data_IF_450263586750
#
_entry.id   IF_450263586750
#
_cell.length_a   1.000
_cell.length_b   1.000
_cell.length_c   1.000
_cell.angle_alpha   90.00
_cell.angle_beta   90.00
_cell.angle_gamma   90.00
#
_symmetry.space_group_name_H-M   'P 1'
#
loop_
_entity.id
_entity.type
_entity.pdbx_description
1 polymer ?
#
# COMPACT_ATOMS: atom_id res chain seq x y z
N UNK A 1 -16.62 0.31 6.27
CA UNK A 1 -15.52 0.40 6.32
C UNK A 1 -14.99 1.30 4.93
N UNK A 2 -13.96 2.52 5.14
CA UNK A 2 -13.94 3.43 5.10
C UNK A 2 -13.44 3.26 3.62
N UNK A 3 -13.87 4.48 2.64
CA UNK A 3 -14.03 4.10 1.32
C UNK A 3 -12.66 4.55 1.24
N UNK A 4 -11.82 5.50 1.55
CA UNK A 4 -11.06 6.09 0.92
C UNK A 4 -9.74 5.59 1.45
N UNK A 5 -9.69 4.39 2.05
CA UNK A 5 -8.41 3.62 1.77
C UNK A 5 -8.59 2.93 1.05
N UNK A 6 -9.51 2.22 0.65
CA UNK A 6 -9.58 1.32 -0.82
C UNK A 6 -9.13 1.78 -2.10
N UNK A 7 -9.44 3.16 -2.26
CA UNK A 7 -9.46 3.96 -3.38
C UNK A 7 -7.77 3.97 -3.96
N UNK A 8 -7.18 3.83 -2.49
CA UNK A 8 -5.53 4.39 -3.24
C UNK A 8 -4.98 3.55 -3.01
N UNK A 9 -5.23 1.99 -2.64
CA UNK A 9 -4.93 0.72 -3.18
C UNK A 9 -5.51 0.27 -4.27
N UNK A 10 -6.55 1.01 -4.96
CA UNK A 10 -7.25 0.18 -6.88
C UNK A 10 -5.92 1.32 -7.11
N UNK A 11 -6.08 2.86 -7.19
CA UNK A 11 -5.37 3.49 -7.83
C UNK A 11 -3.59 3.01 -8.45
N UNK A 12 -3.10 2.64 -7.03
CA UNK A 12 -1.84 1.86 -7.22
C UNK A 12 -1.82 0.32 -8.03
N UNK A 13 -2.93 -0.54 -7.80
CA UNK A 13 -3.04 -1.36 -8.98
C UNK A 13 -3.08 -1.10 -10.07
N UNK A 14 -4.43 -0.13 -10.63
CA UNK A 14 -4.52 0.38 -12.08
C UNK A 14 -3.00 0.69 -12.67
N UNK A 15 -2.02 1.90 -11.33
CA UNK A 15 -1.20 1.86 -12.21
C UNK A 15 -0.07 1.35 -12.65
N UNK A 16 -0.02 -0.38 -12.10
CA UNK A 16 0.60 -1.57 -11.97
C UNK A 16 0.62 -1.90 -13.32
N UNK A 17 -1.05 -1.86 -13.49
CA UNK A 17 -1.67 -2.95 -14.66
C UNK A 17 -1.15 -1.78 -16.08
N UNK A 18 -1.28 -0.60 -16.19
CA UNK A 18 -1.16 0.18 -17.25
C UNK A 18 0.69 0.20 -17.27
N UNK A 19 1.36 -0.05 -16.41
CA UNK A 19 2.72 -0.08 -16.67
C UNK A 19 3.70 -1.45 -16.99
N UNK A 20 2.07 -2.30 -16.97
CA UNK A 20 2.85 -4.02 -17.69
C UNK A 20 3.18 -3.94 -19.05
N UNK A 21 4.13 -3.89 -19.50
CA UNK A 21 4.63 -4.25 -21.05
C UNK A 21 4.60 -5.05 -21.54
N UNK A 22 4.23 -6.60 -20.42
CA UNK A 22 3.48 -7.66 -21.01
C UNK A 22 2.23 -7.86 -21.30
N UNK A 23 1.51 -7.14 -20.78
CA UNK A 23 -0.03 -7.06 -21.05
C UNK A 23 -0.52 -5.25 -21.06
N UNK A 24 -0.32 -4.81 -22.06
CA UNK A 24 -0.29 -3.23 -22.65
C UNK A 24 -1.86 -3.28 -23.08
N UNK A 25 -2.38 -2.28 -22.63
CA UNK A 25 -4.03 -2.36 -22.61
C UNK A 25 -4.73 -2.90 -21.79
N UNK A 26 -4.56 -3.15 -20.79
CA UNK A 26 -5.44 -3.58 -19.89
C UNK A 26 -6.95 -2.95 -20.07
N UNK A 27 -8.33 -4.12 -20.22
CA UNK A 27 -9.28 -3.86 -20.64
C UNK A 27 -9.96 -3.28 -19.07
N UNK A 28 -11.24 -2.35 -19.01
CA UNK A 28 -11.85 -2.17 -17.78
C UNK A 28 -12.17 -3.42 -17.33
N UNK A 29 -12.68 -4.18 -17.55
CA UNK A 29 -12.09 -5.81 -16.65
C UNK A 29 -11.49 -6.65 -16.23
N UNK A 30 -10.34 -6.35 -16.71
CA UNK A 30 -9.37 -6.50 -15.85
C UNK A 30 -8.61 -5.65 -15.13
N UNK A 31 -8.63 -4.32 -15.15
CA UNK A 31 -8.58 -3.39 -13.74
C UNK A 31 -9.79 -3.84 -13.17
N UNK A 32 -10.56 -3.95 -13.11
CA UNK A 32 -11.78 -4.50 -12.17
C UNK A 32 -11.08 -5.77 -10.93
N UNK A 33 -11.15 -6.63 -12.10
CA UNK A 33 -11.00 -8.03 -11.55
C UNK A 33 -9.65 -8.30 -11.10
N UNK A 34 -8.42 -7.35 -11.51
CA UNK A 34 -6.94 -7.32 -10.65
C UNK A 34 -7.41 -6.50 -9.14
N UNK A 35 -8.16 -5.56 -9.25
CA UNK A 35 -8.32 -4.96 -8.01
C UNK A 35 -9.08 -5.88 -6.97
N UNK A 36 -10.28 -6.43 -7.53
CA UNK A 36 -10.88 -7.45 -6.48
C UNK A 36 -10.22 -8.77 -5.74
N UNK A 37 -8.91 -9.42 -7.33
CA UNK A 37 -8.41 -10.09 -6.84
C UNK A 37 -7.16 -9.83 -5.59
N UNK A 38 -6.38 -8.50 -5.99
CA UNK A 38 -5.75 -7.82 -4.70
C UNK A 38 -6.45 -7.64 -3.67
N UNK A 39 -7.88 -7.15 -3.43
CA UNK A 39 -8.36 -6.45 -1.94
C UNK A 39 -8.90 -7.72 -1.67
N UNK A 40 -9.39 -8.67 -2.09
CA UNK A 40 -10.33 -9.67 -1.31
C UNK A 40 -9.74 -10.70 -1.43
N UNK A 41 -8.77 -11.52 -2.08
CA UNK A 41 -8.27 -12.44 -2.27
C UNK A 41 -9.18 -13.49 -3.21
N UNK A 42 -10.05 -13.02 -3.93
CA UNK A 42 -11.24 -13.68 -4.42
C UNK A 42 -12.11 -13.05 -5.58
N UNK A 43 -12.04 -14.01 -6.49
CA UNK A 43 -12.60 -13.12 -7.64
C UNK A 43 -14.13 -13.05 -7.63
N UNK A 44 -14.63 -11.99 -6.66
CA UNK A 44 -15.87 -11.89 -6.46
C UNK A 44 -16.16 -10.25 -6.97
N UNK A 45 -17.33 -9.90 -7.58
CA UNK A 45 -17.27 -8.63 -7.68
C UNK A 45 -18.20 -7.62 -6.71
N UNK A 46 -16.68 -7.25 -5.88
CA UNK A 46 -17.17 -6.46 -5.15
C UNK A 46 -16.15 -4.75 -5.44
N UNK A 47 -15.44 -4.75 -6.55
CA UNK A 47 -15.31 -3.85 -7.42
C UNK A 47 -16.27 -3.69 -8.49
N UNK A 48 -16.94 -3.03 -8.66
CA UNK A 48 -18.00 -2.81 -9.64
C UNK A 48 -16.86 -2.41 -11.16
N UNK A 49 -17.10 -2.28 -11.78
CA UNK A 49 -17.07 -1.62 -13.51
C UNK A 49 -16.73 0.15 -13.14
N UNK A 50 -18.48 0.74 -12.67
CA UNK A 50 -18.33 1.80 -12.08
C UNK A 50 -17.84 2.31 -11.13
N UNK A 51 -16.93 1.64 -10.72
CA UNK A 51 -15.96 2.04 -9.15
C UNK A 51 -14.82 2.23 -10.05
N UNK A 52 -14.09 1.68 -11.13
CA UNK A 52 -13.01 1.76 -12.25
C UNK A 52 -13.09 2.98 -12.46
N UNK A 53 -14.25 2.93 -13.56
CA UNK A 53 -14.19 4.71 -14.20
C UNK A 53 -14.13 5.67 -13.14
N UNK A 54 -14.71 5.78 -12.12
CA UNK A 54 -14.79 6.64 -10.87
C UNK A 54 -13.23 6.72 -11.14
N UNK A 55 -12.32 5.49 -10.36
CA UNK A 55 -10.67 5.47 -9.94
C UNK A 55 -9.85 6.28 -11.56
N UNK A 56 -10.46 6.17 -12.60
CA UNK A 56 -9.85 6.49 -13.84
C UNK A 56 -10.04 8.04 -14.05
N UNK A 57 -11.37 8.09 -13.73
CA UNK A 57 -11.69 9.65 -13.65
C UNK A 57 -11.18 10.52 -13.02
N UNK A 58 -10.93 9.86 -11.57
CA UNK A 58 -10.04 10.77 -10.46
C UNK A 58 -8.58 10.67 -10.32
N UNK A 59 -7.97 9.71 -10.88
CA UNK A 59 -6.88 9.42 -11.27
C UNK A 59 -6.45 10.53 -12.46
N UNK A 60 -6.99 10.79 -13.34
CA UNK A 60 -7.09 12.15 -14.42
C UNK A 60 -7.36 12.98 -13.94
N UNK A 61 -8.57 13.64 -13.04
CA UNK A 61 -9.14 14.68 -12.99
C UNK A 61 -8.71 15.15 -11.80
N UNK A 62 -8.88 14.63 -10.74
CA UNK A 62 -9.55 15.21 -9.41
C UNK A 62 -7.86 15.84 -8.83
N UNK A 63 -7.86 17.78 -8.97
CA UNK A 63 -6.20 18.25 -8.59
C UNK A 63 -5.85 17.99 -7.38
N UNK A 64 -7.04 17.13 -6.46
CA UNK A 64 -6.69 17.30 -4.73
C UNK A 64 -5.92 15.79 -5.14
N UNK A 65 -5.79 15.14 -5.66
CA UNK A 65 -4.86 13.77 -5.41
C UNK A 65 -3.39 14.42 -6.47
N UNK A 66 -3.47 15.15 -7.04
CA UNK A 66 -2.23 15.75 -7.59
C UNK A 66 -1.44 14.85 -8.82
N UNK A 67 -2.37 13.61 -8.81
CA UNK A 67 -2.00 12.41 -9.76
C UNK A 67 -1.83 13.12 -11.65
N UNK A 68 -2.65 13.72 -11.63
CA UNK A 68 -2.71 14.12 -13.22
C UNK A 68 -2.49 13.18 -14.48
N UNK A 69 -2.91 12.19 -13.96
CA UNK A 69 -2.41 10.50 -14.66
C UNK A 69 -2.68 10.82 -15.93
N UNK A 70 -2.02 10.79 -17.07
CA UNK A 70 -2.21 10.96 -18.43
C UNK A 70 -2.67 9.94 -19.11
N UNK A 71 -3.78 9.23 -18.67
CA UNK A 71 -4.35 7.65 -19.15
C UNK A 71 -5.04 7.89 -19.97
N UNK A 72 -5.31 7.37 -21.30
CA UNK A 72 -6.10 7.17 -22.37
C UNK A 72 -6.29 6.08 -22.57
N UNK A 73 -7.87 6.17 -23.26
CA UNK A 73 -8.11 4.89 -24.10
C UNK A 73 -8.11 4.43 -25.22
N UNK A 74 -7.35 3.40 -25.79
CA UNK A 74 -7.39 2.65 -27.05
C UNK A 74 -8.08 2.28 -27.81
N UNK A 75 -8.81 2.59 -28.35
CA UNK A 75 -10.17 2.37 -29.15
C UNK A 75 -10.47 0.53 -30.10
N UNK A 76 -8.77 0.57 -31.03
CA UNK A 76 -8.72 -0.81 -31.48
C UNK A 76 -8.14 -2.32 -30.28
N UNK A 77 -7.77 -1.59 -29.30
CA UNK A 77 -7.53 -2.66 -28.34
C UNK A 77 -7.83 -2.81 -27.24
N UNK A 78 -9.58 -1.97 -27.47
CA UNK A 78 -10.17 -1.74 -26.20
C UNK A 78 -9.93 -1.98 -24.46
N UNK A 79 -8.62 -1.13 -24.39
CA UNK A 79 -8.05 -0.89 -23.02
C UNK A 79 -7.26 0.31 -23.13
N UNK A 80 -6.63 0.71 -21.71
CA UNK A 80 -6.66 1.87 -21.39
C UNK A 80 -4.67 1.70 -21.25
N UNK A 81 -3.97 2.93 -21.41
CA UNK A 81 -2.97 3.04 -21.54
C UNK A 81 -2.61 4.79 -20.96
N UNK A 82 -1.01 4.42 -20.34
CA UNK A 82 -0.56 5.87 -19.76
C UNK A 82 0.15 6.17 -21.67
N UNK A 83 -0.46 7.56 -22.01
CA UNK A 83 0.28 8.28 -22.82
C UNK A 83 1.54 9.00 -22.60
N UNK A 84 2.44 8.91 -22.00
CA UNK A 84 3.73 8.94 -21.24
C UNK A 84 4.06 7.88 -20.67
N UNK A 85 4.93 6.62 -21.02
CA UNK A 85 5.41 5.47 -20.96
C UNK A 85 6.43 5.67 -19.71
N UNK A 86 6.86 6.99 -19.43
CA UNK A 86 7.77 7.24 -17.82
C UNK A 86 6.64 7.65 -16.60
N UNK A 87 5.51 7.56 -17.07
CA UNK A 87 4.70 8.39 -16.13
C UNK A 87 4.73 6.76 -15.01
N UNK A 88 4.05 6.78 -13.68
CA UNK A 88 4.25 6.02 -12.42
C UNK A 88 3.87 6.94 -11.41
N UNK A 89 2.83 6.54 -10.93
CA UNK A 89 2.02 6.65 -9.57
C UNK A 89 2.50 6.82 -8.31
N UNK A 90 3.74 5.98 -8.68
CA UNK A 90 4.71 5.12 -7.63
C UNK A 90 6.29 6.79 -7.00
N UNK A 91 6.42 7.44 -8.46
CA UNK A 91 6.95 8.88 -8.40
C UNK A 91 6.02 9.80 -7.51
N UNK A 92 5.56 9.45 -6.65
CA UNK A 92 4.93 10.36 -5.18
C UNK A 92 6.04 11.48 -5.44
N UNK A 93 5.86 12.97 -5.95
CA UNK A 93 6.73 13.77 -6.05
C UNK A 93 6.63 14.68 -4.60
N UNK A 94 6.92 14.36 -3.63
CA UNK A 94 7.00 15.09 -2.65
C UNK A 94 7.45 16.06 -2.50
N UNK A 95 6.42 16.77 -1.98
CA UNK A 95 7.42 18.62 -2.35
C UNK A 95 8.51 18.83 -1.32
N UNK A 96 9.03 19.35 -2.06
CA UNK A 96 10.46 20.49 -1.23
C UNK A 96 10.69 19.75 0.36
N UNK A 97 9.68 20.93 0.51
CA UNK A 97 8.83 20.82 2.74
C UNK A 97 8.26 19.65 3.03
N UNK A 98 8.29 18.78 2.23
CA UNK A 98 7.32 17.24 2.84
C UNK A 98 8.65 16.70 3.11
N UNK A 99 9.97 16.43 2.01
CA UNK A 99 11.13 16.13 2.07
C UNK A 99 12.05 16.86 3.32
N UNK A 100 12.24 17.54 3.38
CA UNK A 100 12.32 18.06 4.91
C UNK A 100 12.06 18.21 5.74
N UNK A 101 10.73 18.19 5.97
CA UNK A 101 10.12 17.53 7.45
C UNK A 101 10.41 16.10 7.86
N UNK A 102 10.24 14.92 6.56
CA UNK A 102 10.73 13.83 6.67
C UNK A 102 12.16 13.76 6.70
N UNK A 103 13.31 14.93 6.09
CA UNK A 103 14.91 14.23 6.55
C UNK A 103 14.77 15.02 8.41
N UNK A 104 14.10 16.43 8.96
CA UNK A 104 13.89 16.35 10.03
C UNK A 104 13.56 15.63 10.77
N UNK A 105 12.40 15.09 11.10
CA UNK A 105 11.93 13.95 11.66
C UNK A 105 12.82 12.63 12.23
N UNK A 106 13.41 12.71 10.58
CA UNK A 106 14.48 10.80 10.40
C UNK A 106 15.85 11.66 11.28
N UNK A 107 16.24 12.56 11.13
CA UNK A 107 17.15 13.22 11.42
C UNK A 107 17.10 13.66 13.31
N UNK A 108 15.84 13.94 13.82
CA UNK A 108 15.76 14.01 15.24
C UNK A 108 15.17 12.62 15.71
N UNK A 109 14.14 11.76 15.32
CA UNK A 109 14.30 10.30 15.79
C UNK A 109 15.81 9.97 16.16
N UNK A 110 16.78 9.70 15.06
CA UNK A 110 18.69 9.73 15.41
C UNK A 110 19.05 9.72 16.08
N UNK A 111 18.70 10.88 16.89
CA UNK A 111 19.41 11.78 17.44
C UNK A 111 19.17 11.34 19.08
N UNK A 112 17.89 10.32 19.06
CA UNK A 112 17.69 10.02 20.48
C UNK A 112 18.08 8.29 20.47
N UNK A 113 18.80 7.87 19.53
CA UNK A 113 19.13 6.57 19.13
C UNK A 113 20.37 6.20 19.84
N UNK A 114 21.07 7.32 20.06
CA UNK A 114 22.31 7.51 20.74
C UNK A 114 22.14 7.77 22.31
N UNK A 115 21.21 7.91 22.87
CA UNK A 115 20.82 8.73 24.34
C UNK A 115 21.08 6.93 25.03
N UNK A 116 21.81 7.15 26.09
CA UNK A 116 22.13 6.26 26.89
C UNK A 116 20.74 5.70 27.64
N UNK A 117 20.10 6.81 27.59
CA UNK A 117 18.37 6.76 28.60
C UNK A 117 18.15 5.10 27.33
N UNK A 118 17.81 5.47 26.48
CA UNK A 118 17.19 4.02 25.73
C UNK A 118 18.43 3.04 25.73
N UNK A 119 19.44 3.19 25.74
CA UNK A 119 19.97 1.67 25.69
C UNK A 119 19.52 0.83 27.56
N UNK A 120 19.59 1.66 28.27
CA UNK A 120 18.77 1.10 29.77
C UNK A 120 17.35 0.76 29.16
N UNK A 121 16.94 1.24 28.94
CA UNK A 121 15.21 0.55 28.70
C UNK A 121 14.97 -0.81 27.93
N UNK A 122 16.33 -0.67 26.57
CA UNK A 122 16.21 -2.13 26.55
C UNK A 122 16.58 -3.33 27.50
N UNK A 123 17.37 -3.28 28.51
CA UNK A 123 17.53 -3.70 29.65
C UNK A 123 16.17 -4.33 30.48
N UNK A 124 15.94 -2.92 30.22
CA UNK A 124 14.47 -3.04 31.63
C UNK A 124 13.31 -3.83 31.00
N UNK A 125 13.45 -3.57 29.38
CA UNK A 125 11.98 -4.35 28.66
C UNK A 125 12.32 -5.82 28.70
N UNK A 126 13.56 -6.45 28.39
CA UNK A 126 14.12 -7.97 28.30
C UNK A 126 13.98 -8.42 29.93
N UNK A 127 14.16 -7.69 30.74
CA UNK A 127 14.10 -7.93 32.31
C UNK A 127 12.28 -8.28 32.45
N UNK A 128 11.29 -7.54 31.85
CA UNK A 128 10.11 -7.40 31.85
C UNK A 128 9.40 -8.67 31.18
N UNK A 129 9.94 -9.00 29.93
CA UNK A 129 9.52 -9.94 28.86
C UNK A 129 10.21 -11.19 29.75
N UNK A 130 11.50 -11.61 30.28
CA UNK A 130 11.89 -12.35 30.64
C UNK A 130 10.55 -12.36 32.11
N UNK A 131 10.49 -12.15 32.96
CA UNK A 131 9.61 -12.85 33.78
C UNK A 131 7.93 -12.47 33.62
N UNK A 132 7.91 -11.98 32.63
CA UNK A 132 6.47 -12.42 32.11
C UNK A 132 6.15 -13.60 31.16
N UNK A 133 7.25 -14.66 30.69
CA UNK A 133 7.67 -15.56 30.22
C UNK A 133 7.60 -16.77 31.71
N UNK A 134 7.80 -16.28 32.32
CA UNK A 134 8.03 -17.30 33.42
C UNK A 134 7.02 -17.49 34.38
N UNK A 135 5.70 -16.78 33.86
CA UNK A 135 4.17 -16.86 34.10
C UNK A 135 3.11 -17.99 33.16
N UNK A 136 3.79 -18.29 32.35
CA UNK A 136 2.89 -18.99 31.53
C UNK A 136 3.82 -21.19 30.88
N UNK A 137 4.49 -21.49 31.86
CA UNK A 137 4.40 -22.26 32.31
C UNK A 137 4.59 -23.28 33.51
N UNK A 138 2.79 -23.69 34.07
CA UNK A 138 3.02 -24.17 34.74
C UNK A 138 1.16 -24.39 34.49
N UNK A 139 1.10 -25.94 33.63
CA UNK A 139 -0.32 -26.36 33.69
C UNK A 139 -0.54 -26.76 32.32
N UNK A 140 -0.22 -27.98 32.28
CA UNK A 140 -0.92 -29.52 31.59
C UNK A 140 -0.22 -30.62 31.43
N UNK A 141 -0.60 -31.49 32.59
CA UNK A 141 -0.37 -32.83 32.33
C UNK A 141 -0.73 -33.67 31.45
N UNK A 142 0.10 -34.84 31.25
CA UNK A 142 -0.74 -36.07 30.26
C UNK A 142 -1.57 -36.19 29.47
N UNK A 143 -1.38 -37.24 28.37
CA UNK A 143 -1.72 -38.63 28.21
C UNK A 143 -0.68 -39.19 27.41
N UNK A 144 -0.15 -40.05 27.79
CA UNK A 144 0.79 -41.01 27.40
C UNK A 144 0.94 -41.75 25.62
N UNK A 145 1.38 -42.87 25.10
CA UNK A 145 1.40 -43.96 24.46
C UNK A 145 3.01 -44.69 24.80
N UNK A 146 2.89 -45.36 25.50
CA UNK A 146 3.14 -47.05 25.37
C UNK A 146 2.64 -47.69 26.92
#
# INVERSE_FOLDING_TARGET
MPANKYALLRYRIIDKCLRNSQRPYPSKELLRSACDEVLYQSFGERVSPSTIEKDLYAMRFEEHLGYEAPIAFHKLRKGYYYTDPNYSLEKIPLSHEEIDAVKFAAITLGQYKELELFKQFGDAIEKILQRLDIGASVSSEEVGTI
#
